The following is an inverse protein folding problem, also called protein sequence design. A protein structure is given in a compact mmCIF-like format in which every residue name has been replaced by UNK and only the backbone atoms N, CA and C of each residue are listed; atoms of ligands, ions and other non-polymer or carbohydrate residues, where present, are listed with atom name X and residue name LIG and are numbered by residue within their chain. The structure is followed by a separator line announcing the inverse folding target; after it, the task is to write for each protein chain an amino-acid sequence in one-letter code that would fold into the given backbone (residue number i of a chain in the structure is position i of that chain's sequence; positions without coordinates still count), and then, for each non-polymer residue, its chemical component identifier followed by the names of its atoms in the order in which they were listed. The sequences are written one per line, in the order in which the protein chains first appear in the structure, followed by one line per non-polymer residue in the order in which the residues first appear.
data_IF_791022726941
#
_entry.id   IF_791022726941
#
_cell.length_a   1.000
_cell.length_b   1.000
_cell.length_c   1.000
_cell.angle_alpha   90.00
_cell.angle_beta   90.00
_cell.angle_gamma   90.00
#
_symmetry.space_group_name_H-M   'P 1'
#
loop_
_entity.id
_entity.type
_entity.pdbx_description
1 polymer ?
#
# COMPACT_ATOMS: atom_id res chain seq x y z
N UNK A 1 14.54 18.74 2.94
CA UNK A 1 13.28 19.07 3.86
C UNK A 1 12.73 18.33 4.61
N UNK A 2 12.61 19.27 6.20
CA UNK A 2 11.40 18.79 7.59
C UNK A 2 10.82 17.77 6.78
N UNK A 3 10.47 16.61 7.05
CA UNK A 3 9.35 15.79 7.36
C UNK A 3 8.21 16.43 8.53
N UNK A 4 7.16 16.61 7.81
CA UNK A 4 5.88 17.41 8.60
C UNK A 4 5.22 16.18 8.61
N UNK A 5 5.78 14.96 8.97
CA UNK A 5 5.30 14.08 9.72
C UNK A 5 6.27 13.41 10.56
N UNK A 6 5.80 13.33 11.52
CA UNK A 6 6.63 13.03 13.16
C UNK A 6 6.98 11.09 13.13
N UNK A 7 7.99 11.11 12.44
CA UNK A 7 8.53 9.92 12.20
C UNK A 7 9.69 8.91 12.27
N UNK A 8 10.23 10.43 13.40
CA UNK A 8 11.46 9.82 13.68
C UNK A 8 11.43 9.35 14.96
N UNK A 9 10.77 9.19 15.87
CA UNK A 9 10.37 8.82 16.93
C UNK A 9 9.70 7.51 16.84
N UNK A 10 9.34 6.94 15.50
CA UNK A 10 8.68 5.45 15.61
C UNK A 10 9.79 4.54 15.29
N UNK A 11 9.55 3.20 15.88
CA UNK A 11 10.33 2.17 15.44
C UNK A 11 10.17 1.31 14.14
N UNK A 12 11.31 1.10 13.45
CA UNK A 12 11.23 1.17 12.36
C UNK A 12 10.46 -0.82 12.44
N UNK A 13 9.57 -1.34 11.35
CA UNK A 13 8.88 -1.95 11.71
C UNK A 13 9.99 -3.67 11.41
N UNK A 14 10.84 -3.76 10.63
CA UNK A 14 11.57 -4.79 10.51
C UNK A 14 12.47 -5.05 12.25
N UNK A 15 12.85 -3.69 12.47
CA UNK A 15 13.86 -3.90 13.83
C UNK A 15 12.96 -3.87 14.77
N UNK A 16 11.75 -3.88 15.16
CA UNK A 16 10.66 -3.97 15.91
C UNK A 16 10.12 -5.46 15.83
N UNK A 17 10.21 -6.44 14.44
CA UNK A 17 9.68 -7.41 14.48
C UNK A 17 11.29 -8.24 14.82
N UNK A 18 12.63 -8.13 14.05
CA UNK A 18 13.31 -8.69 14.95
C UNK A 18 13.35 -8.58 16.39
N UNK A 19 13.34 -7.58 17.10
CA UNK A 19 13.55 -7.52 18.36
C UNK A 19 12.39 -8.00 19.52
N UNK A 20 11.09 -8.64 18.54
CA UNK A 20 10.21 -9.16 19.06
C UNK A 20 10.51 -10.14 19.04
N UNK A 21 11.12 -10.80 17.91
CA UNK A 21 11.39 -12.33 17.77
C UNK A 21 12.41 -13.10 18.49
N UNK A 22 13.87 -12.09 18.57
CA UNK A 22 14.66 -12.44 19.62
C UNK A 22 14.13 -12.30 20.99
N UNK A 23 13.19 -11.21 21.79
CA UNK A 23 12.62 -11.54 23.08
C UNK A 23 12.17 -12.53 23.48
N UNK A 24 11.48 -12.78 22.45
CA UNK A 24 10.53 -14.23 22.41
C UNK A 24 10.77 -15.57 21.96
N UNK A 25 12.15 -15.62 21.75
CA UNK A 25 12.91 -16.37 21.04
C UNK A 25 12.35 -18.22 21.62
N UNK A 26 12.26 -18.08 22.74
CA UNK A 26 11.82 -19.65 23.38
C UNK A 26 10.49 -19.92 22.88
N UNK A 27 9.27 -18.81 22.81
CA UNK A 27 8.05 -18.97 22.42
C UNK A 27 8.10 -19.62 20.49
N UNK A 28 9.18 -18.89 19.97
CA UNK A 28 9.13 -19.32 18.52
C UNK A 28 9.94 -20.47 18.07
N UNK A 29 11.02 -20.88 18.42
CA UNK A 29 11.73 -21.75 18.34
C UNK A 29 11.73 -22.84 19.33
N UNK A 30 11.22 -22.80 20.39
CA UNK A 30 11.53 -24.05 21.13
C UNK A 30 10.11 -25.33 20.78
N UNK A 31 9.16 -24.43 20.36
CA UNK A 31 7.69 -25.94 19.82
C UNK A 31 8.45 -26.28 18.78
N UNK A 32 9.40 -25.42 17.73
CA UNK A 32 9.53 -25.80 16.35
C UNK A 32 10.70 -27.11 16.60
N UNK A 33 11.30 -27.07 17.73
CA UNK A 33 12.36 -27.52 17.67
C UNK A 33 12.19 -29.38 18.54
N UNK A 34 10.79 -29.35 19.28
CA UNK A 34 9.97 -29.96 19.63
C UNK A 34 9.26 -30.90 18.58
N UNK A 35 8.45 -30.06 17.50
CA UNK A 35 8.06 -30.69 16.64
C UNK A 35 9.09 -31.58 15.42
N UNK A 36 10.42 -31.15 15.33
CA UNK A 36 11.44 -31.13 14.55
C UNK A 36 11.89 -32.28 15.26
N UNK A 37 12.21 -32.50 16.48
CA UNK A 37 12.71 -33.77 17.06
C UNK A 37 11.77 -34.73 17.09
N UNK A 38 10.87 -34.40 17.26
CA UNK A 38 9.16 -35.49 17.29
C UNK A 38 8.88 -36.08 15.59
N UNK A 39 9.70 -34.96 14.51
CA UNK A 39 8.76 -34.91 13.21
C UNK A 39 10.57 -36.05 12.54
N UNK A 40 11.27 -35.88 12.99
CA UNK A 40 12.49 -37.19 13.20
C UNK A 40 12.40 -38.61 13.54
N UNK A 41 11.86 -38.28 14.61
CA UNK A 41 11.27 -39.71 15.39
C UNK A 41 10.17 -40.47 14.43
N UNK A 42 9.22 -40.20 14.14
CA UNK A 42 8.27 -40.26 13.10
C UNK A 42 8.63 -40.94 11.96
N UNK A 43 9.44 -39.78 11.08
CA UNK A 43 10.34 -39.85 9.74
C UNK A 43 10.81 -41.78 9.92
N UNK A 44 11.69 -41.81 10.99
CA UNK A 44 12.48 -43.01 11.45
C UNK A 44 11.38 -44.06 11.53
N UNK A 45 10.45 -44.00 11.73
CA UNK A 45 9.20 -45.09 12.11
C UNK A 45 8.22 -45.50 10.79
N UNK A 46 7.91 -44.25 10.53
CA UNK A 46 6.36 -44.74 9.68
C UNK A 46 7.19 -44.00 8.38
N UNK A 47 8.19 -43.90 7.96
CA UNK A 47 8.87 -43.29 6.55
C UNK A 47 8.25 -41.91 6.03
N UNK A 48 7.47 -41.45 6.55
CA UNK A 48 6.60 -40.15 5.98
C UNK A 48 7.14 -38.79 6.74
N UNK A 49 7.79 -38.12 5.39
CA UNK A 49 8.34 -37.14 5.38
C UNK A 49 7.54 -35.72 5.77
N UNK A 50 6.25 -35.63 5.19
CA UNK A 50 5.86 -34.84 5.35
C UNK A 50 5.40 -34.05 7.03
N UNK A 51 5.81 -34.95 7.54
CA UNK A 51 5.43 -34.10 9.19
C UNK A 51 6.35 -33.59 9.52
N UNK A 52 7.90 -33.65 9.02
CA UNK A 52 8.88 -32.52 9.15
C UNK A 52 8.72 -31.08 8.60
N UNK A 53 7.60 -30.60 7.67
CA UNK A 53 6.94 -30.06 6.87
C UNK A 53 6.25 -28.91 7.84
N UNK A 54 5.65 -29.45 9.07
CA UNK A 54 4.48 -28.90 9.97
C UNK A 54 5.25 -28.25 10.80
N UNK A 55 6.58 -28.24 11.11
CA UNK A 55 7.64 -27.30 12.14
C UNK A 55 7.91 -26.33 11.01
N UNK A 56 8.55 -26.15 10.03
CA UNK A 56 8.37 -25.53 9.06
C UNK A 56 7.52 -24.10 8.84
N UNK A 57 6.14 -25.21 8.90
CA UNK A 57 4.83 -24.26 8.79
C UNK A 57 4.86 -23.36 9.79
N UNK A 58 4.93 -23.79 10.96
CA UNK A 58 4.86 -22.97 12.61
C UNK A 58 6.04 -21.98 12.81
N UNK A 59 6.98 -22.12 12.03
CA UNK A 59 8.18 -20.98 12.38
C UNK A 59 7.55 -20.01 11.26
N UNK A 60 7.22 -20.26 9.82
CA UNK A 60 7.17 -19.51 8.99
C UNK A 60 5.41 -18.58 9.56
N UNK A 61 4.83 -19.32 10.06
CA UNK A 61 3.81 -18.85 10.58
C UNK A 61 3.44 -17.66 11.75
N UNK A 62 4.79 -18.12 12.47
CA UNK A 62 4.86 -17.18 13.76
C UNK A 62 6.05 -15.91 12.97
N UNK A 63 6.60 -16.08 12.27
CA UNK A 63 6.98 -14.94 11.62
C UNK A 63 6.40 -14.10 11.29
N UNK A 64 5.53 -14.27 10.35
CA UNK A 64 4.57 -13.88 9.47
C UNK A 64 3.92 -13.33 10.40
N UNK A 65 3.25 -13.71 11.80
CA UNK A 65 2.35 -13.38 12.71
C UNK A 65 2.77 -11.81 13.62
N UNK A 66 4.48 -12.23 13.88
CA UNK A 66 5.20 -11.03 14.75
C UNK A 66 5.26 -9.98 13.70
N UNK A 67 5.87 -10.22 12.04
CA UNK A 67 5.49 -8.78 11.67
C UNK A 67 4.36 -7.88 11.10
N UNK A 68 3.51 -9.22 11.18
CA UNK A 68 2.18 -8.95 11.03
C UNK A 68 1.68 -7.61 12.28
N UNK A 69 1.82 -7.80 13.51
CA UNK A 69 1.90 -7.42 14.65
C UNK A 69 2.92 -5.76 14.55
N UNK A 70 4.15 -6.13 14.05
CA UNK A 70 5.05 -4.54 14.18
C UNK A 70 4.10 -3.91 13.42
N UNK A 71 3.80 -4.20 11.83
CA UNK A 71 3.58 -3.26 11.12
C UNK A 71 2.04 -2.77 11.79
N UNK A 72 0.94 -3.53 12.13
CA UNK A 72 -0.13 -2.66 13.26
C UNK A 72 0.29 -1.98 13.75
N UNK A 73 1.47 -1.86 15.12
CA UNK A 73 1.84 -1.39 15.47
C UNK A 73 2.70 -0.08 15.34
N UNK A 74 3.45 -0.21 14.53
CA UNK A 74 3.93 1.16 13.49
C UNK A 74 3.04 1.89 13.32
N UNK A 75 1.69 1.44 12.75
CA UNK A 75 0.69 2.49 11.99
C UNK A 75 -0.15 3.11 12.83
N UNK A 76 -0.54 2.49 14.47
CA UNK A 76 -0.38 3.21 15.26
C UNK A 76 0.16 4.07 16.04
N UNK A 77 1.46 3.81 16.16
CA UNK A 77 2.16 5.08 16.82
C UNK A 77 2.39 6.25 15.97
N UNK A 78 2.51 6.04 14.55
CA UNK A 78 2.63 6.68 13.66
C UNK A 78 0.88 7.63 13.93
N UNK A 79 -0.02 6.88 13.69
CA UNK A 79 -0.98 7.54 14.17
C UNK A 79 -1.37 8.36 15.32
N UNK A 80 -0.66 8.55 16.16
CA UNK A 80 -0.70 8.62 17.47
C UNK A 80 0.15 9.86 17.59
N UNK A 81 1.17 10.22 16.82
CA UNK A 81 2.48 10.61 16.65
C UNK A 81 2.02 11.87 15.89
N UNK A 82 1.27 11.86 14.83
CA UNK A 82 0.42 12.94 14.00
C UNK A 82 -1.20 12.90 14.54
N UNK A 83 -1.35 12.94 15.45
CA UNK A 83 -3.10 12.96 15.77
C UNK A 83 -4.13 12.62 15.08
N UNK A 84 -3.04 11.38 14.60
CA UNK A 84 -4.37 10.45 13.45
C UNK A 84 -5.56 9.28 14.08
N UNK A 85 -6.38 9.10 13.82
CA UNK A 85 -7.53 8.42 14.25
C UNK A 85 -7.12 6.32 13.27
N UNK A 86 -6.21 5.52 13.76
CA UNK A 86 -6.49 4.51 13.72
C UNK A 86 -7.63 3.55 13.81
N UNK A 87 -8.08 3.39 12.78
CA UNK A 87 -9.45 2.44 12.63
C UNK A 87 -9.05 1.02 12.04
N UNK A 88 -7.95 0.71 11.59
CA UNK A 88 -8.11 -0.33 11.41
C UNK A 88 -8.29 -0.96 9.76
N UNK A 89 -9.86 -1.85 9.72
CA UNK A 89 -10.13 -1.87 8.73
C UNK A 89 -11.05 -1.20 7.83
N UNK A 90 -10.95 -0.89 6.92
CA UNK A 90 -12.10 0.22 6.39
C UNK A 90 -13.02 -0.69 5.41
N UNK A 91 -14.44 0.22 4.83
CA UNK A 91 -15.39 -0.38 3.58
C UNK A 91 -14.81 0.29 2.35
N UNK A 92 -14.44 -0.96 2.05
CA UNK A 92 -14.18 -1.08 0.18
C UNK A 92 -15.78 -0.41 -0.43
N UNK A 93 -16.55 -0.31 -0.18
CA UNK A 93 -18.23 0.20 -0.96
C UNK A 93 -18.13 1.39 -0.93
N UNK A 94 -17.12 2.51 0.47
CA UNK A 94 -17.20 3.84 0.49
C UNK A 94 -15.95 4.17 -0.08
N UNK A 95 -15.29 3.92 -0.94
CA UNK A 95 -14.24 3.92 -1.55
C UNK A 95 -14.61 4.56 -3.07
N UNK A 96 -13.88 5.57 -3.41
CA UNK A 96 -14.42 6.13 -4.84
C UNK A 96 -12.85 6.32 -5.31
N UNK A 97 -12.95 5.67 -7.00
CA UNK A 97 -11.46 5.34 -7.48
C UNK A 97 -11.53 4.27 -8.78
N UNK A 98 -10.35 4.94 -9.49
CA UNK A 98 -10.84 3.42 -10.38
C UNK A 98 -9.95 1.99 -10.45
N UNK A 99 -8.84 2.35 -9.07
CA UNK A 99 -8.51 1.38 -8.25
C UNK A 99 -9.78 0.54 -7.71
N UNK A 100 -10.29 0.80 -6.97
CA UNK A 100 -11.43 0.26 -5.89
C UNK A 100 -12.76 -0.63 -7.17
N UNK A 101 -12.51 -0.64 -8.23
CA UNK A 101 -13.26 -1.12 -9.35
C UNK A 101 -13.24 -2.51 -9.57
N UNK A 102 -11.39 -2.72 -9.51
CA UNK A 102 -11.05 -4.17 -10.06
C UNK A 102 -10.79 -5.43 -9.56
N UNK A 103 -10.92 -6.30 -9.55
CA UNK A 103 -10.58 -8.01 -8.87
C UNK A 103 -11.56 -7.98 -7.88
N UNK A 104 -11.31 -9.40 -7.15
CA UNK A 104 -12.37 -9.30 -5.98
C UNK A 104 -11.25 -10.12 -5.02
N UNK A 105 -12.10 -9.97 -3.72
CA UNK A 105 -11.83 -10.34 -2.60
C UNK A 105 -10.73 -9.02 -2.14
N UNK A 106 -11.39 -7.58 -2.40
CA UNK A 106 -11.12 -6.47 -1.78
C UNK A 106 -11.39 -6.12 -0.92
N UNK A 107 -10.21 -5.97 0.59
CA UNK A 107 -9.79 -5.33 1.34
C UNK A 107 -9.13 -3.75 1.80
N UNK A 108 -9.63 -3.48 2.79
CA UNK A 108 -8.91 -2.53 3.01
C UNK A 108 -8.32 -2.58 4.85
N UNK A 109 -6.73 -2.23 4.94
CA UNK A 109 -5.72 -2.79 6.30
C UNK A 109 -5.35 -1.45 6.72
N UNK A 110 -5.27 -1.42 8.13
CA UNK A 110 -4.59 -0.22 8.28
C UNK A 110 -4.92 1.19 8.22
N UNK A 111 -5.86 1.31 8.03
CA UNK A 111 -6.79 2.35 7.80
C UNK A 111 -6.62 3.60 9.25
N UNK A 112 -6.24 4.87 8.79
CA UNK A 112 -5.58 5.96 9.74
C UNK A 112 -6.34 6.78 9.02
N UNK A 113 -7.10 7.80 9.54
CA UNK A 113 -7.62 8.90 9.31
C UNK A 113 -7.31 10.21 10.10
N UNK A 114 -7.04 11.34 9.57
CA UNK A 114 -6.96 12.76 10.13
C UNK A 114 -7.01 13.90 9.32
N UNK A 115 -6.42 14.95 9.90
CA UNK A 115 -6.69 16.34 9.32
C UNK A 115 -4.85 16.56 9.33
N UNK A 116 -4.71 17.19 8.42
CA UNK A 116 -3.38 17.88 8.16
C UNK A 116 -3.35 19.53 6.96
N UNK A 117 -3.00 20.20 7.62
CA UNK A 117 -3.34 21.66 7.03
C UNK A 117 -4.39 21.74 6.54
N UNK A 118 -5.69 21.42 7.15
CA UNK A 118 -7.29 21.84 6.97
C UNK A 118 -7.74 21.15 6.26
N UNK A 119 -6.71 19.67 5.90
CA UNK A 119 -7.52 18.89 4.80
C UNK A 119 -7.67 17.41 5.67
N UNK A 120 -8.54 16.77 4.95
CA UNK A 120 -9.19 15.34 5.72
C UNK A 120 -8.34 14.87 4.42
N UNK A 121 -7.36 14.02 5.75
CA UNK A 121 -6.14 12.73 5.19
C UNK A 121 -6.66 11.69 5.83
N UNK A 122 -6.67 10.45 4.60
CA UNK A 122 -6.65 8.89 4.76
C UNK A 122 -5.22 8.22 4.54
N UNK A 123 -5.12 7.37 5.22
CA UNK A 123 -3.84 6.35 4.58
C UNK A 123 -4.05 4.81 5.40
N UNK A 124 -4.17 4.03 4.21
CA UNK A 124 -4.73 2.95 4.12
C UNK A 124 -3.69 1.78 3.52
N UNK A 125 -3.63 -0.07 3.60
CA UNK A 125 -3.40 -0.41 2.44
C UNK A 125 -4.39 -1.41 2.12
N UNK A 126 -4.56 -1.08 0.50
CA UNK A 126 -5.73 -1.75 -0.36
C UNK A 126 -4.93 -3.15 -1.23
N UNK A 127 -5.75 -4.11 -0.64
CA UNK A 127 -5.37 -5.55 -1.16
C UNK A 127 -6.80 -5.69 -2.94
N UNK A 128 -6.34 -6.62 -3.65
CA UNK A 128 -7.62 -7.33 -4.29
C UNK A 128 -6.77 -8.64 -5.26
N UNK A 129 -7.75 -9.40 -5.75
CA UNK A 129 -7.11 -10.63 -6.44
C UNK A 129 -7.43 -10.57 -7.50
N UNK A 130 -7.26 -10.79 -8.92
CA UNK A 130 -7.03 -11.12 -9.95
C UNK A 130 -6.91 -12.95 -10.17
N UNK A 131 -7.64 -13.20 -11.05
CA UNK A 131 -7.32 -14.43 -12.01
C UNK A 131 -8.21 -15.32 -11.28
N UNK A 132 -7.54 -16.84 -11.33
CA UNK A 132 -8.53 -18.14 -10.92
C UNK A 132 -8.07 -19.21 -10.69
N UNK A 133 -7.90 -20.19 -9.89
CA UNK A 133 -7.47 -21.56 -9.81
C UNK A 133 -5.59 -21.48 -9.30
N UNK A 134 -4.94 -22.10 -10.56
CA UNK A 134 -3.33 -21.38 -10.33
C UNK A 134 -2.46 -20.15 -11.09
N UNK A 135 -3.76 -19.75 -11.57
CA UNK A 135 -3.31 -17.88 -12.03
C UNK A 135 -3.67 -17.23 -11.09
N UNK A 136 -3.92 -17.34 -9.49
CA UNK A 136 -4.51 -16.24 -8.95
C UNK A 136 -3.65 -15.41 -8.69
N UNK A 137 -3.57 -13.84 -8.34
CA UNK A 137 -2.42 -12.98 -8.32
C UNK A 137 -2.97 -11.91 -6.95
N UNK A 138 -2.71 -11.93 -6.28
CA UNK A 138 -3.04 -10.90 -5.58
C UNK A 138 -2.46 -9.63 -5.31
N UNK A 139 -3.10 -8.25 -6.08
CA UNK A 139 -2.19 -6.90 -5.80
C UNK A 139 -2.27 -6.32 -4.88
N UNK A 140 -1.44 -5.34 -4.28
CA UNK A 140 -1.42 -4.64 -3.10
C UNK A 140 -0.94 -3.15 -3.08
N UNK A 141 -1.13 -2.62 -2.63
CA UNK A 141 -1.64 -0.81 -2.72
C UNK A 141 -1.24 -0.55 -1.61
N UNK A 142 -0.46 0.65 -1.32
CA UNK A 142 -0.43 1.88 -0.26
C UNK A 142 -1.47 2.77 -1.24
N UNK A 143 -2.33 3.02 -0.57
CA UNK A 143 -3.10 4.56 -0.78
C UNK A 143 -3.18 5.67 0.17
N UNK A 144 -3.08 6.86 -0.23
CA UNK A 144 -3.27 8.14 0.47
C UNK A 144 -4.32 8.83 -0.18
N UNK A 145 -5.10 8.99 0.86
CA UNK A 145 -6.65 10.16 0.25
C UNK A 145 -6.56 11.30 1.06
N UNK A 146 -6.54 12.17 0.02
CA UNK A 146 -6.93 13.70 0.52
C UNK A 146 -7.93 14.74 -0.05
N UNK A 147 -8.46 14.90 1.14
CA UNK A 147 -10.13 16.17 0.64
C UNK A 147 -9.51 16.86 0.55
N UNK A 148 -10.16 17.86 -0.41
CA UNK A 148 -9.94 19.55 -0.66
C UNK A 148 -11.18 20.58 -1.22
N UNK A 149 -11.13 21.42 -0.85
CA UNK A 149 -11.85 22.27 -1.20
C UNK A 149 -12.63 22.27 -2.76
N UNK A 150 -13.60 22.25 -2.83
CA UNK A 150 -14.20 22.12 -3.89
C UNK A 150 -14.62 20.66 -5.13
N UNK A 151 -14.64 21.20 -6.56
CA UNK A 151 -14.87 19.94 -7.59
C UNK A 151 -13.98 20.29 -8.28
N UNK A 152 -13.33 18.63 -8.86
CA UNK A 152 -12.29 18.41 -10.10
C UNK A 152 -13.24 17.46 -10.66
N UNK A 153 -12.85 18.16 -12.23
CA UNK A 153 -13.12 16.91 -13.31
C UNK A 153 -12.30 15.70 -12.55
N UNK A 154 -12.75 14.43 -13.41
CA UNK A 154 -12.13 13.21 -13.21
C UNK A 154 -11.11 12.47 -13.63
N UNK A 155 -9.63 13.49 -13.04
CA UNK A 155 -8.43 12.84 -13.87
C UNK A 155 -7.75 12.03 -13.52
N UNK A 156 -6.90 10.96 -14.13
CA UNK A 156 -6.04 10.16 -13.70
C UNK A 156 -4.55 10.69 -14.44
N UNK A 157 -4.15 10.24 -13.18
CA UNK A 157 -2.34 10.81 -13.75
C UNK A 157 -1.74 9.17 -13.98
N UNK A 158 -1.53 8.75 -14.23
CA UNK A 158 -0.57 7.13 -14.67
C UNK A 158 1.01 7.47 -14.33
N UNK A 159 1.51 6.83 -13.56
CA UNK A 159 2.85 6.60 -13.10
C UNK A 159 3.43 5.32 -14.29
N UNK A 160 4.43 5.89 -14.82
CA UNK A 160 5.06 4.98 -15.99
C UNK A 160 5.89 3.68 -15.24
N UNK A 161 6.28 4.31 -14.13
CA UNK A 161 7.11 3.45 -13.16
C UNK A 161 6.01 2.47 -12.25
N UNK A 162 5.00 2.41 -12.82
CA UNK A 162 4.11 1.85 -12.14
C UNK A 162 3.34 0.23 -12.91
N UNK A 163 3.92 -0.83 -13.20
CA UNK A 163 3.28 -1.59 -13.94
C UNK A 163 2.29 -1.67 -13.84
N UNK A 164 1.31 -2.28 -13.18
CA UNK A 164 -0.04 -3.00 -12.13
C UNK A 164 -0.65 -1.73 -12.44
N UNK A 165 -0.74 -0.37 -13.11
CA UNK A 165 -1.49 0.75 -13.46
C UNK A 165 -1.53 1.55 -14.37
N UNK A 166 -0.47 1.07 -15.00
CA UNK A 166 -0.02 1.59 -16.18
C UNK A 166 -1.35 2.00 -17.71
N UNK A 167 -2.31 0.63 -17.47
CA UNK A 167 -3.06 0.74 -18.15
C UNK A 167 -4.58 0.94 -17.55
N UNK A 168 -4.98 1.75 -16.44
CA UNK A 168 -6.06 2.49 -15.80
C UNK A 168 -6.75 3.62 -15.99
N UNK A 169 -7.30 3.04 -16.89
CA UNK A 169 -8.23 4.52 -17.11
C UNK A 169 -9.69 4.38 -17.53
N UNK A 170 -10.37 5.34 -17.35
CA UNK A 170 -11.49 5.37 -17.12
C UNK A 170 -12.10 5.62 -18.48
N UNK A 171 -13.91 4.69 -18.81
CA UNK A 171 -14.50 5.23 -19.70
C UNK A 171 -14.83 6.44 -20.55
N UNK A 172 -14.15 7.09 -21.09
CA UNK A 172 -14.41 8.07 -21.86
C UNK A 172 -13.38 9.24 -21.39
N UNK A 173 -12.59 8.70 -21.24
CA UNK A 173 -11.31 9.01 -20.87
C UNK A 173 -10.28 9.52 -22.08
N UNK A 174 -9.58 10.22 -22.33
CA UNK A 174 -8.70 10.69 -23.54
C UNK A 174 -7.38 10.93 -22.90
N UNK A 175 -6.23 10.40 -23.24
CA UNK A 175 -4.68 10.66 -23.18
C UNK A 175 -4.22 12.20 -23.62
N UNK A 176 -4.23 13.34 -22.47
CA UNK A 176 -3.77 14.89 -23.29
C UNK A 176 -2.63 14.59 -23.64
N UNK A 177 -2.45 15.66 -24.78
CA UNK A 177 -0.85 15.78 -25.41
C UNK A 177 -0.16 16.45 -24.71
N UNK A 178 0.46 16.20 -23.35
CA UNK A 178 1.82 16.60 -22.89
C UNK A 178 3.15 16.60 -23.49
N UNK A 179 3.71 16.99 -24.12
CA UNK A 179 4.79 17.13 -24.52
C UNK A 179 6.09 17.74 -23.78
N UNK A 180 6.51 16.68 -22.81
CA UNK A 180 8.00 17.49 -22.08
C UNK A 180 8.54 16.15 -21.87
N UNK A 181 9.24 16.33 -20.76
CA UNK A 181 10.12 15.54 -19.94
C UNK A 181 8.91 14.63 -18.93
N UNK A 182 7.75 15.33 -18.77
CA UNK A 182 6.68 15.17 -17.86
C UNK A 182 6.47 13.35 -18.24
N UNK A 183 6.27 13.70 -19.77
CA UNK A 183 5.50 12.58 -20.47
C UNK A 183 6.65 11.48 -20.44
N UNK A 184 7.72 11.14 -20.05
CA UNK A 184 8.26 10.27 -19.78
C UNK A 184 7.73 9.31 -18.72
N UNK A 185 7.64 10.18 -17.94
CA UNK A 185 7.31 9.76 -16.64
C UNK A 185 5.39 9.53 -16.26
N UNK A 186 4.72 9.90 -16.82
CA UNK A 186 3.32 10.07 -16.61
C UNK A 186 2.92 10.11 -17.74
N UNK A 187 1.20 9.47 -17.48
CA UNK A 187 0.71 9.87 -18.69
C UNK A 187 -1.18 10.62 -18.17
N UNK A 188 -1.63 11.69 -18.67
CA UNK A 188 -2.57 12.25 -17.64
C UNK A 188 -4.09 12.11 -18.66
N UNK A 189 -5.12 11.52 -18.11
CA UNK A 189 -5.89 11.03 -19.05
C UNK A 189 -6.91 12.56 -18.37
N UNK A 190 -8.28 12.51 -19.21
CA UNK A 190 -9.37 13.56 -18.22
C UNK A 190 -10.32 13.18 -19.38
N UNK A 191 -11.39 13.63 -18.76
CA UNK A 191 -12.92 13.54 -20.13
C UNK A 191 -13.21 14.47 -21.15
N UNK A 192 -13.04 13.87 -22.06
CA UNK A 192 -12.95 14.82 -23.24
C UNK A 192 -13.51 16.31 -23.30
N UNK A 193 -14.53 15.88 -22.48
CA UNK A 193 -15.61 17.48 -22.40
C UNK A 193 -14.89 18.83 -21.15
N UNK A 194 -13.36 17.87 -20.99
CA UNK A 194 -12.86 18.83 -19.85
C UNK A 194 -11.36 18.95 -19.71
N UNK A 195 -10.61 18.82 -20.97
CA UNK A 195 -9.25 18.65 -21.82
C UNK A 195 -8.79 20.36 -21.42
N UNK A 196 -9.63 21.08 -21.38
CA UNK A 196 -9.17 22.47 -21.64
C UNK A 196 -8.94 22.72 -20.08
N UNK A 197 -9.77 22.31 -18.79
CA UNK A 197 -10.08 22.85 -18.12
C UNK A 197 -8.77 22.24 -17.03
N UNK A 198 -8.49 20.67 -17.61
CA UNK A 198 -7.18 19.81 -17.06
C UNK A 198 -6.02 20.55 -17.17
N UNK A 199 -5.31 20.57 -18.56
CA UNK A 199 -5.13 21.77 -18.88
C UNK A 199 -4.66 23.06 -17.70
N UNK A 200 -5.18 23.38 -17.52
CA UNK A 200 -5.26 24.75 -16.97
C UNK A 200 -3.99 24.04 -15.41
N UNK A 201 -4.92 22.89 -15.08
CA UNK A 201 -4.18 22.56 -13.75
C UNK A 201 -2.96 22.10 -13.87
N UNK A 202 -2.70 22.08 -14.76
CA UNK A 202 -1.58 21.04 -15.14
C UNK A 202 -0.19 21.96 -15.38
N UNK A 203 -0.62 23.16 -15.10
CA UNK A 203 0.81 24.16 -15.34
C UNK A 203 2.19 23.46 -15.15
N UNK A 204 3.45 24.05 -16.07
CA UNK A 204 4.35 23.97 -15.70
C UNK A 204 5.11 23.76 -14.47
N UNK A 205 4.58 24.45 -13.29
CA UNK A 205 5.54 23.93 -12.16
C UNK A 205 4.94 23.01 -11.48
N UNK A 206 3.20 22.82 -11.80
CA UNK A 206 2.90 21.65 -10.94
C UNK A 206 3.42 20.19 -11.81
N UNK A 207 3.58 20.26 -13.49
CA UNK A 207 4.00 18.92 -13.38
C UNK A 207 5.54 18.88 -13.43
N UNK A 208 6.59 20.12 -13.13
CA UNK A 208 8.11 19.95 -12.38
C UNK A 208 7.64 19.07 -10.64
N UNK A 209 7.00 19.48 -10.18
CA UNK A 209 6.40 19.26 -9.06
C UNK A 209 6.35 17.61 -9.01
N UNK A 210 5.31 17.48 -9.42
CA UNK A 210 4.91 15.87 -9.64
C UNK A 210 5.95 14.71 -10.04
N UNK A 211 7.03 15.43 -10.86
CA UNK A 211 8.30 14.47 -11.44
C UNK A 211 8.71 14.69 -10.38
N UNK A 212 9.19 15.50 -9.00
CA UNK A 212 10.06 15.53 -8.38
C UNK A 212 9.52 14.70 -6.98
N UNK A 213 8.36 14.73 -6.96
CA UNK A 213 7.85 14.02 -5.54
C UNK A 213 6.83 12.93 -5.66
N UNK A 214 6.19 12.89 -6.85
CA UNK A 214 4.96 11.97 -7.33
C UNK A 214 5.53 10.41 -8.22
N UNK A 215 7.27 10.50 -8.85
CA UNK A 215 7.59 9.49 -9.14
C UNK A 215 6.63 8.24 -8.82
N UNK A 216 6.60 7.04 -9.54
CA UNK A 216 5.92 5.78 -8.74
C UNK A 216 4.63 5.95 -8.19
N UNK A 217 4.00 7.15 -8.16
CA UNK A 217 2.58 7.15 -7.57
C UNK A 217 1.66 7.40 -8.54
N UNK A 218 0.05 6.69 -8.96
CA UNK A 218 -0.56 6.97 -9.78
C UNK A 218 -1.05 7.98 -8.76
N UNK A 219 -2.04 8.84 -9.37
CA UNK A 219 -2.83 10.00 -8.81
C UNK A 219 -4.19 10.00 -9.74
N UNK A 220 -5.06 10.07 -8.80
CA UNK A 220 -6.70 10.10 -9.63
C UNK A 220 -7.22 11.23 -8.70
N UNK A 221 -8.08 12.31 -9.26
CA UNK A 221 -8.65 13.39 -8.92
C UNK A 221 -10.24 12.71 -9.10
N UNK A 222 -11.33 12.74 -8.23
CA UNK A 222 -12.28 12.42 -8.21
C UNK A 222 -13.17 13.42 -7.10
N UNK A 223 -14.56 14.34 -7.19
CA UNK A 223 -14.89 15.15 -7.23
C UNK A 223 -13.78 16.34 -6.26
N UNK A 224 -14.15 15.97 -5.22
CA UNK A 224 -12.96 17.07 -3.89
C UNK A 224 -12.48 15.62 -3.27
N UNK A 225 -11.50 14.74 -4.13
CA UNK A 225 -10.76 14.10 -3.28
C UNK A 225 -9.62 13.75 -4.60
N UNK A 226 -8.37 13.34 -3.85
CA UNK A 226 -7.04 13.35 -4.40
C UNK A 226 -6.32 12.10 -4.33
N UNK A 227 -6.87 10.64 -4.79
CA UNK A 227 -6.10 9.51 -4.15
C UNK A 227 -4.96 9.25 -5.20
N UNK A 228 -3.60 9.42 -4.13
CA UNK A 228 -2.12 8.57 -4.22
C UNK A 228 -2.05 7.03 -4.23
N UNK A 229 -1.70 6.69 -5.28
CA UNK A 229 -1.87 4.86 -4.87
C UNK A 229 -0.50 4.51 -5.55
N UNK A 230 0.39 3.42 -4.95
CA UNK A 230 1.14 2.94 -5.32
C UNK A 230 1.55 1.26 -5.07
N UNK A 231 1.48 0.51 -6.11
CA UNK A 231 1.38 -0.74 -6.12
C UNK A 231 2.61 -1.59 -5.66
N UNK A 232 4.07 -1.07 -5.56
CA UNK A 232 5.13 -0.77 -4.65
C UNK A 232 4.57 -0.93 -2.82
N UNK A 233 4.38 -2.01 -2.43
CA UNK A 233 4.31 -1.79 -1.06
C UNK A 233 5.94 -1.75 -0.48
N UNK A 234 6.01 -0.63 -0.29
CA UNK A 234 7.87 -0.17 -0.42
C UNK A 234 7.70 -0.30 1.44
N UNK A 235 9.11 -1.33 1.61
CA UNK A 235 9.99 -1.67 2.99
C UNK A 235 9.71 -0.09 3.48
N UNK A 236 9.05 -0.31 4.59
CA UNK A 236 9.41 0.80 5.28
C UNK A 236 10.69 0.86 5.53
N UNK A 237 11.37 1.24 4.85
CA UNK A 237 12.73 1.75 5.20
C UNK A 237 13.17 2.89 5.19
N UNK A 238 13.83 3.66 6.62
CA UNK A 238 14.52 5.42 6.29
C UNK A 238 15.28 5.25 5.57
N UNK A 239 15.22 5.94 4.60
CA UNK A 239 15.81 7.06 3.68
C UNK A 239 16.72 7.46 4.64
N UNK A 240 18.02 7.47 4.80
CA UNK A 240 19.04 8.06 5.59
C UNK A 240 19.12 9.17 4.71
#
# INVERSE_FOLDING_TARGET
MKNDFALEAIEDVNQSAKNQILSHWKITFLPFAALFILGIFIVNYLGNVLILGVSFIWVIGRIALVYSRAKEEFMRQFARANNFAYIGAGLVEKMQGVLFTYGRSQSITHLIEGAYKNHKISFFFYSYVTGSGKHKQTHNYSVAEIEFKGNSPDIVVNSKDDWDMSSYTRPHHKQLPIESVFAERFAIFAPTDFEIETLELFTPDVLSELIKRATGYNLEFINNKLLATNSRVEKFERTS
#
